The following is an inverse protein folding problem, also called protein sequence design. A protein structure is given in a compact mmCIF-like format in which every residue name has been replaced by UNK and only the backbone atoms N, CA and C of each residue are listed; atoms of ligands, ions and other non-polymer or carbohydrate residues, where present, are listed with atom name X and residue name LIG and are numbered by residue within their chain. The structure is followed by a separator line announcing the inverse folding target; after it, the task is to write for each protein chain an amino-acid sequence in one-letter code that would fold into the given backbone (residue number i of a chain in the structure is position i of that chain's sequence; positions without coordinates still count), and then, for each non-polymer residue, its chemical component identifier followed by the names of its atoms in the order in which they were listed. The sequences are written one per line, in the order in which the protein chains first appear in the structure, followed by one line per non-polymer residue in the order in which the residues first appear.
data_IF_738257769798
#
_entry.id   IF_738257769798
#
_cell.length_a   1.000
_cell.length_b   1.000
_cell.length_c   1.000
_cell.angle_alpha   90.00
_cell.angle_beta   90.00
_cell.angle_gamma   90.00
#
_symmetry.space_group_name_H-M   'P 1'
#
loop_
_entity.id
_entity.type
_entity.pdbx_description
1 polymer ?
#
# COMPACT_ATOMS: atom_id res chain seq x y z
N UNK A 1 20.01 28.22 -3.67
CA UNK A 1 18.78 27.05 -3.62
C UNK A 1 19.56 26.12 -4.70
N UNK A 2 19.51 24.97 -4.51
CA UNK A 2 20.43 24.12 -5.13
C UNK A 2 19.36 23.69 -6.20
N UNK A 3 19.90 23.44 -7.44
CA UNK A 3 18.86 23.21 -8.47
C UNK A 3 18.81 21.31 -8.60
N UNK A 4 17.58 21.13 -8.51
CA UNK A 4 17.06 19.87 -8.09
C UNK A 4 17.28 19.36 -9.16
N UNK A 5 18.01 18.43 -9.64
CA UNK A 5 17.52 18.12 -10.72
C UNK A 5 16.64 16.98 -10.98
N UNK A 6 15.54 16.65 -12.16
CA UNK A 6 14.35 16.12 -12.42
C UNK A 6 15.01 15.13 -12.94
N UNK A 7 15.15 13.84 -12.51
CA UNK A 7 15.71 12.86 -13.42
C UNK A 7 14.83 11.18 -13.40
N UNK A 8 14.66 10.92 -14.30
CA UNK A 8 13.58 9.38 -14.38
C UNK A 8 14.42 8.66 -13.65
N UNK A 9 14.18 8.32 -12.18
CA UNK A 9 14.03 6.94 -11.05
C UNK A 9 13.16 6.22 -11.10
N UNK A 10 13.45 5.08 -11.01
CA UNK A 10 12.54 4.28 -10.29
C UNK A 10 11.65 4.61 -8.86
N UNK A 11 10.48 4.15 -8.81
CA UNK A 11 9.35 4.40 -7.90
C UNK A 11 10.45 4.28 -6.32
N UNK A 12 11.34 2.93 -6.44
CA UNK A 12 11.89 2.52 -5.00
C UNK A 12 12.81 3.24 -4.76
N UNK A 13 13.41 4.13 -5.92
CA UNK A 13 14.54 5.03 -5.89
C UNK A 13 14.29 6.54 -5.65
N UNK A 14 13.41 6.37 -5.19
CA UNK A 14 12.36 7.95 -4.99
C UNK A 14 13.01 8.37 -3.80
N UNK A 15 12.80 9.43 -3.14
CA UNK A 15 13.30 10.34 -2.29
C UNK A 15 12.75 11.59 -1.78
N UNK A 16 12.74 12.20 -0.74
CA UNK A 16 12.40 13.20 -0.17
C UNK A 16 13.26 14.53 -1.47
N UNK A 17 14.04 14.21 -2.16
CA UNK A 17 14.74 15.04 -3.31
C UNK A 17 13.70 14.95 -4.48
N UNK A 18 12.90 13.69 -4.98
CA UNK A 18 11.75 13.72 -5.92
C UNK A 18 11.10 14.63 -5.59
N UNK A 19 10.17 14.44 -4.19
CA UNK A 19 8.88 15.09 -4.09
C UNK A 19 8.89 16.56 -3.83
N UNK A 20 10.89 17.24 -3.86
CA UNK A 20 10.87 18.41 -3.65
C UNK A 20 10.74 18.98 -5.21
N UNK A 21 11.42 17.96 -6.05
CA UNK A 21 11.97 18.39 -7.58
C UNK A 21 10.88 18.71 -8.32
N UNK A 22 9.43 17.89 -8.07
CA UNK A 22 8.14 17.85 -8.44
C UNK A 22 7.70 18.99 -7.47
N UNK A 23 7.42 19.23 -6.81
CA UNK A 23 6.82 20.14 -6.09
C UNK A 23 5.95 19.61 -5.54
N UNK A 24 5.69 17.82 -4.46
CA UNK A 24 4.72 17.36 -4.14
C UNK A 24 4.59 17.24 -2.36
N UNK A 25 3.60 17.84 -2.19
CA UNK A 25 3.54 17.96 -0.80
C UNK A 25 2.21 16.57 -0.03
N UNK A 26 2.78 16.22 1.03
CA UNK A 26 2.05 15.69 1.84
C UNK A 26 1.59 16.38 2.44
N UNK A 27 0.32 16.15 3.25
CA UNK A 27 -0.67 16.77 3.96
C UNK A 27 -1.06 15.26 4.90
N UNK A 28 -0.97 15.00 6.30
CA UNK A 28 -1.84 14.71 7.20
C UNK A 28 -3.10 14.84 7.39
N UNK A 29 -4.32 14.24 7.17
CA UNK A 29 -5.35 14.39 7.53
C UNK A 29 -6.40 13.68 8.64
N UNK A 30 -7.05 14.08 8.84
CA UNK A 30 -8.16 13.79 10.22
C UNK A 30 -8.93 13.22 9.55
N UNK A 31 -10.07 11.76 9.76
CA UNK A 31 -10.74 11.08 8.84
C UNK A 31 -11.84 12.31 8.60
N UNK A 32 -12.29 12.71 9.95
CA UNK A 32 -13.59 13.80 9.61
C UNK A 32 -13.24 14.34 8.34
N UNK A 33 -12.08 14.88 8.15
CA UNK A 33 -11.46 15.70 6.80
C UNK A 33 -11.17 15.35 5.28
N UNK A 34 -11.02 13.72 5.45
CA UNK A 34 -10.81 12.92 4.76
C UNK A 34 -11.81 11.88 3.85
N UNK A 35 -12.65 11.45 5.40
CA UNK A 35 -13.83 10.76 5.42
C UNK A 35 -14.80 10.96 5.73
N UNK A 36 -15.03 12.17 5.88
CA UNK A 36 -16.16 12.97 6.63
C UNK A 36 -16.55 12.27 7.86
N UNK A 37 -16.15 11.58 8.44
CA UNK A 37 -16.94 10.99 9.31
C UNK A 37 -15.83 11.37 10.76
N UNK A 38 -16.16 11.53 11.77
CA UNK A 38 -15.30 11.73 13.42
C UNK A 38 -14.27 10.46 13.72
N UNK A 39 -15.04 9.22 13.90
CA UNK A 39 -14.23 8.29 13.77
C UNK A 39 -14.48 7.01 13.13
N UNK A 40 -13.20 6.26 12.70
CA UNK A 40 -13.65 5.09 11.57
C UNK A 40 -14.29 3.89 12.65
N UNK A 41 -14.90 2.94 11.49
CA UNK A 41 -15.82 1.95 12.16
C UNK A 41 -14.84 1.15 12.73
N UNK A 42 -14.92 0.77 13.75
CA UNK A 42 -14.27 -0.66 14.48
C UNK A 42 -13.96 -1.76 13.28
N UNK A 43 -12.96 -2.40 13.06
CA UNK A 43 -12.27 -3.68 12.63
C UNK A 43 -13.27 -4.65 12.66
N UNK A 44 -13.82 -5.33 11.95
CA UNK A 44 -14.33 -6.77 12.80
C UNK A 44 -13.01 -7.55 12.19
N UNK A 45 -12.42 -7.87 13.89
CA UNK A 45 -10.69 -8.74 14.17
C UNK A 45 -11.51 -9.59 14.92
N UNK A 46 -11.38 -11.13 14.74
CA UNK A 46 -11.61 -12.53 15.45
C UNK A 46 -11.29 -12.22 16.67
N UNK A 47 -12.13 -11.85 17.70
CA UNK A 47 -11.52 -11.80 19.17
C UNK A 47 -10.88 -13.15 19.71
N UNK A 48 -10.33 -14.42 19.12
CA UNK A 48 -9.27 -14.95 19.26
C UNK A 48 -7.60 -14.31 18.62
N UNK A 49 -7.85 -13.47 17.69
CA UNK A 49 -6.54 -13.01 17.72
C UNK A 49 -5.91 -11.78 18.48
N UNK A 50 -7.16 -11.15 19.01
CA UNK A 50 -6.91 -10.03 20.11
C UNK A 50 -6.37 -10.67 21.52
N UNK A 51 -7.13 -11.87 21.76
CA UNK A 51 -6.95 -12.61 23.15
C UNK A 51 -5.59 -13.36 23.17
N UNK A 52 -5.35 -13.92 21.85
CA UNK A 52 -4.25 -15.24 21.87
C UNK A 52 -3.10 -14.29 21.95
N UNK A 53 -1.80 -14.67 22.73
CA UNK A 53 -0.52 -14.32 22.86
C UNK A 53 0.60 -14.37 21.94
N UNK A 54 0.32 -15.86 21.56
CA UNK A 54 1.01 -16.56 20.58
C UNK A 54 0.10 -17.52 19.87
N UNK A 55 0.43 -17.78 18.86
CA UNK A 55 0.35 -19.02 17.97
C UNK A 55 -0.15 -20.31 18.35
N UNK A 56 0.31 -20.92 19.67
CA UNK A 56 -0.02 -21.89 20.34
C UNK A 56 -1.00 -22.06 21.19
N UNK A 57 -1.72 -20.99 21.21
CA UNK A 57 -3.08 -20.64 22.06
C UNK A 57 -4.27 -20.54 21.19
N UNK A 58 -3.70 -20.32 19.81
CA UNK A 58 -4.54 -20.05 18.76
C UNK A 58 -5.20 -21.24 18.69
N UNK A 59 -6.84 -21.41 18.77
CA UNK A 59 -7.61 -22.40 18.32
C UNK A 59 -7.68 -23.13 16.66
N UNK A 60 -8.01 -21.38 16.22
CA UNK A 60 -8.11 -21.41 14.67
C UNK A 60 -6.51 -21.48 13.93
N UNK A 61 -6.32 -22.40 13.03
CA UNK A 61 -5.40 -22.96 11.80
C UNK A 61 -4.85 -21.08 11.68
N UNK A 62 -6.40 -20.44 11.06
CA UNK A 62 -5.73 -19.07 10.18
C UNK A 62 -5.11 -18.21 11.39
N UNK A 63 -6.05 -18.15 12.42
CA UNK A 63 -5.86 -17.07 13.77
C UNK A 63 -3.97 -17.81 13.77
N UNK A 64 -3.57 -18.49 14.27
CA UNK A 64 -2.42 -19.23 14.20
C UNK A 64 -1.51 -18.73 13.48
N UNK A 65 -2.15 -19.37 12.23
CA UNK A 65 -1.23 -18.65 11.08
C UNK A 65 -0.48 -17.03 10.64
N UNK A 66 -1.92 -16.64 11.07
CA UNK A 66 -1.49 -14.73 11.06
C UNK A 66 -0.61 -14.33 12.36
N UNK A 67 -0.38 -15.10 13.40
CA UNK A 67 -0.13 -14.82 14.57
C UNK A 67 1.55 -15.21 14.41
N UNK A 68 1.74 -16.26 13.70
CA UNK A 68 3.22 -16.15 13.20
C UNK A 68 3.66 -15.58 12.76
N UNK A 69 2.68 -15.29 11.09
CA UNK A 69 3.41 -14.14 10.25
C UNK A 69 3.99 -12.77 11.20
N UNK A 70 2.87 -12.34 12.17
CA UNK A 70 2.97 -11.21 13.36
C UNK A 70 4.20 -10.83 13.95
N UNK A 71 4.85 -12.83 14.36
CA UNK A 71 6.05 -12.81 14.85
C UNK A 71 7.23 -12.71 14.06
N UNK A 72 7.13 -13.19 12.91
CA UNK A 72 8.31 -13.01 11.70
C UNK A 72 8.41 -11.91 11.36
N UNK A 73 7.19 -10.83 11.42
CA UNK A 73 7.53 -9.79 10.90
C UNK A 73 7.75 -8.76 11.91
N UNK A 74 7.81 -8.57 13.07
CA UNK A 74 8.60 -8.49 14.17
C UNK A 74 9.87 -8.48 14.57
N UNK A 75 10.19 -9.33 13.84
CA UNK A 75 11.57 -10.23 13.96
C UNK A 75 12.43 -9.69 13.18
N UNK A 76 13.73 -8.89 13.21
CA UNK A 76 14.61 -8.71 12.33
C UNK A 76 15.92 -8.92 11.38
N UNK A 77 15.39 -10.27 11.77
CA UNK A 77 15.98 -11.26 10.64
C UNK A 77 15.17 -11.96 9.67
N UNK A 78 13.60 -12.05 9.71
CA UNK A 78 12.87 -12.48 9.17
C UNK A 78 13.30 -12.36 7.42
N UNK A 79 13.43 -10.98 7.47
CA UNK A 79 13.10 -10.15 6.26
C UNK A 79 12.08 -9.89 5.80
N UNK A 80 12.11 -8.50 4.62
CA UNK A 80 10.88 -7.73 3.90
C UNK A 80 9.99 -8.27 4.20
N UNK A 81 9.77 -10.32 3.78
CA UNK A 81 8.57 -10.57 2.85
C UNK A 81 7.80 -10.78 4.31
N UNK A 82 8.33 -11.06 5.37
CA UNK A 82 7.01 -11.41 6.16
C UNK A 82 6.66 -10.15 6.60
N UNK A 83 6.51 -8.45 6.80
CA UNK A 83 5.77 -8.03 6.80
C UNK A 83 4.60 -7.99 5.77
N UNK A 84 5.10 -8.08 4.07
CA UNK A 84 4.24 -7.88 3.46
C UNK A 84 3.55 -9.11 3.12
N UNK A 85 3.42 -10.07 3.88
CA UNK A 85 2.97 -11.11 4.16
C UNK A 85 1.59 -11.46 5.16
N UNK A 86 2.51 -10.92 6.32
CA UNK A 86 1.40 -10.56 7.18
C UNK A 86 0.59 -9.29 7.33
N UNK A 87 1.20 -8.21 6.12
CA UNK A 87 0.09 -6.87 6.06
C UNK A 87 -1.08 -8.28 5.05
N UNK A 88 -0.49 -9.09 3.43
CA UNK A 88 -1.50 -9.19 3.18
C UNK A 88 -2.42 -10.48 3.65
N UNK A 89 -2.28 -11.04 5.25
CA UNK A 89 -2.72 -12.15 6.00
C UNK A 89 -3.77 -11.43 6.42
N UNK A 90 -3.35 -10.17 7.18
CA UNK A 90 -4.47 -9.49 7.74
C UNK A 90 -5.19 -8.90 6.99
N UNK A 91 -5.05 -8.13 5.68
CA UNK A 91 -6.37 -7.51 4.96
C UNK A 91 -7.54 -8.85 4.36
N UNK A 92 -6.87 -9.98 4.58
CA UNK A 92 -8.01 -11.54 4.45
C UNK A 92 -8.48 -11.70 5.71
N UNK A 93 -7.76 -11.82 6.61
CA UNK A 93 -8.65 -12.15 8.20
C UNK A 93 -9.61 -10.75 8.09
N UNK A 94 -9.29 -9.53 8.17
CA UNK A 94 -9.93 -8.45 8.81
C UNK A 94 -11.72 -8.16 6.88
N UNK A 95 -11.07 -8.96 6.53
CA UNK A 95 -12.46 -9.04 4.90
C UNK A 95 -11.76 -8.20 3.96
N UNK A 96 -10.93 -7.26 4.04
CA UNK A 96 -10.39 -6.59 3.10
C UNK A 96 -10.31 -7.30 1.67
N UNK A 97 -9.64 -8.19 1.77
CA UNK A 97 -9.25 -9.29 0.94
C UNK A 97 -10.12 -10.96 0.68
N UNK A 98 -11.06 -10.55 -0.11
CA UNK A 98 -12.02 -11.59 -0.04
C UNK A 98 -13.00 -11.45 -2.05
N UNK A 99 -14.01 -12.22 -2.05
CA UNK A 99 -14.73 -12.48 -3.47
C UNK A 99 -13.73 -11.81 -4.85
N UNK A 100 -13.99 -10.58 -4.28
CA UNK A 100 -13.89 -9.78 -5.43
C UNK A 100 -12.16 -9.11 -5.06
N UNK A 101 -12.19 -9.22 -4.47
CA UNK A 101 -10.89 -8.13 -4.36
C UNK A 101 -9.56 -9.46 -3.62
N UNK A 102 -8.49 -8.72 -4.13
CA UNK A 102 -7.10 -9.45 -3.74
C UNK A 102 -6.28 -8.84 -3.77
N UNK A 103 -5.24 -8.92 -2.35
CA UNK A 103 -4.12 -8.41 -1.27
C UNK A 103 -3.14 -9.46 -2.39
N UNK A 104 -2.16 -8.98 -3.01
CA UNK A 104 -1.15 -9.06 -3.60
C UNK A 104 0.22 -8.19 -3.20
N UNK A 105 1.38 -9.00 -2.66
CA UNK A 105 2.68 -8.60 -3.00
C UNK A 105 3.81 -8.30 -3.81
N UNK A 106 4.65 -7.55 -3.46
CA UNK A 106 5.16 -6.81 -4.86
C UNK A 106 5.02 -6.98 -6.40
N UNK A 107 3.94 -6.01 -6.26
CA UNK A 107 3.32 -5.65 -7.95
C UNK A 107 4.03 -4.54 -8.60
N UNK A 108 4.57 -5.41 -9.85
CA UNK A 108 5.25 -4.35 -10.53
C UNK A 108 4.66 -3.08 -11.13
N UNK A 109 4.50 -2.44 -10.88
CA UNK A 109 3.66 -0.98 -11.57
C UNK A 109 4.88 -0.33 -12.58
N UNK A 110 4.65 -0.18 -13.97
CA UNK A 110 4.71 1.31 -14.86
C UNK A 110 4.91 2.66 -14.42
N UNK A 111 5.76 3.34 -13.67
CA UNK A 111 5.60 4.81 -13.80
C UNK A 111 6.78 6.05 -14.82
N UNK A 112 5.83 6.65 -15.76
CA UNK A 112 6.45 7.38 -16.73
C UNK A 112 6.68 8.52 -15.96
N UNK A 113 7.78 8.70 -15.99
CA UNK A 113 8.86 9.97 -15.24
C UNK A 113 9.72 10.39 -16.51
N UNK A 114 9.48 12.04 -16.42
CA UNK A 114 10.86 12.40 -17.48
C UNK A 114 10.54 12.10 -19.03
N UNK A 115 9.47 11.66 -19.20
CA UNK A 115 9.39 11.14 -20.52
C UNK A 115 10.12 9.34 -20.71
N UNK A 116 10.47 8.93 -19.85
CA UNK A 116 10.74 7.41 -19.17
C UNK A 116 9.82 6.67 -18.92
N UNK A 117 9.57 5.49 -19.33
CA UNK A 117 8.76 4.13 -18.33
C UNK A 117 10.30 3.79 -17.31
N UNK A 118 9.73 3.44 -16.37
CA UNK A 118 10.62 3.22 -14.88
C UNK A 118 9.56 2.36 -14.33
N UNK A 119 10.01 1.55 -13.33
CA UNK A 119 9.29 0.43 -12.27
C UNK A 119 9.22 1.34 -11.20
N UNK A 120 7.68 1.17 -10.32
CA UNK A 120 7.41 1.51 -9.09
C UNK A 120 6.96 -0.28 -8.57
N UNK A 121 7.48 -0.77 -7.44
CA UNK A 121 6.97 -2.08 -7.23
C UNK A 121 6.58 -1.42 -5.60
N UNK A 122 5.27 -2.28 -5.71
CA UNK A 122 4.51 -2.02 -4.27
C UNK A 122 4.81 -3.17 -3.14
N UNK A 123 4.63 -2.79 -2.20
CA UNK A 123 5.07 -3.87 -1.08
C UNK A 123 3.65 -4.67 -0.84
N UNK A 124 2.81 -3.82 -0.87
CA UNK A 124 1.41 -4.35 -0.55
C UNK A 124 0.22 -3.80 -1.04
N UNK A 125 -0.49 -4.82 -2.21
CA UNK A 125 -1.96 -3.71 -3.18
C UNK A 125 -2.66 -4.38 -2.92
N UNK A 126 -4.24 -4.01 -2.76
CA UNK A 126 -5.46 -4.51 -3.28
C UNK A 126 -6.20 -3.75 -4.08
N UNK A 127 -6.00 -5.08 -5.26
CA UNK A 127 -7.10 -4.68 -6.47
C UNK A 127 -8.47 -5.44 -6.38
N UNK A 128 -9.38 -4.37 -6.68
CA UNK A 128 -10.31 -4.78 -7.65
C UNK A 128 -11.02 -5.69 -8.45
N UNK A 129 -11.34 -6.79 -8.78
CA UNK A 129 -11.09 -7.64 -9.75
C UNK A 129 -11.99 -7.85 -10.73
N UNK A 130 -13.03 -6.91 -10.37
CA UNK A 130 -14.17 -6.43 -11.12
C UNK A 130 -14.02 -4.86 -12.07
N UNK A 131 -13.29 -4.26 -11.19
CA UNK A 131 -12.80 -3.30 -12.03
C UNK A 131 -11.44 -3.05 -12.59
N UNK A 132 -10.84 -4.31 -11.98
CA UNK A 132 -8.92 -4.27 -11.96
C UNK A 132 -8.02 -2.94 -11.72
N UNK A 133 -8.61 -2.31 -10.88
CA UNK A 133 -8.53 -1.15 -10.32
C UNK A 133 -7.53 -1.55 -9.20
N UNK A 134 -6.37 -0.66 -8.81
CA UNK A 134 -6.11 -0.76 -7.76
C UNK A 134 -6.56 0.36 -6.56
N UNK A 135 -6.91 -0.31 -5.84
CA UNK A 135 -7.63 -0.02 -4.45
C UNK A 135 -6.91 1.19 -3.40
N UNK A 136 -6.12 -0.12 -2.55
CA UNK A 136 -5.24 0.38 -1.52
C UNK A 136 -3.38 0.16 -2.22
N UNK A 137 -2.69 1.03 -1.41
CA UNK A 137 -1.27 0.45 -1.77
C UNK A 137 -0.60 0.44 0.12
N UNK A 138 0.14 0.11 0.18
CA UNK A 138 0.78 -0.52 1.33
C UNK A 138 2.57 -0.24 1.72
N UNK A 139 3.34 0.60 1.56
CA UNK A 139 4.87 0.61 1.74
C UNK A 139 5.14 0.30 2.91
N UNK A 140 5.84 -1.02 2.81
CA UNK A 140 6.45 -1.35 4.86
C UNK A 140 7.14 0.38 4.95
N UNK A 141 7.98 -0.27 6.35
CA UNK A 141 9.07 0.90 6.71
C UNK A 141 9.84 0.15 6.67
N UNK A 142 10.95 0.74 6.34
CA UNK A 142 12.10 -0.25 5.73
C UNK A 142 13.34 -0.12 7.02
N UNK A 143 12.89 -0.26 8.59
CA UNK A 143 13.24 0.08 9.65
C UNK A 143 14.91 -0.84 9.63
N UNK A 144 14.64 -1.84 9.49
CA UNK A 144 15.71 -3.10 9.34
C UNK A 144 16.68 -2.91 8.46
N UNK A 145 16.82 -2.11 7.52
CA UNK A 145 17.55 -2.08 6.30
C UNK A 145 18.90 -1.18 6.49
N UNK A 146 19.99 -1.95 6.48
CA UNK A 146 20.94 -0.92 6.94
C UNK A 146 21.49 -0.12 5.25
N UNK A 147 21.05 0.84 5.51
CA UNK A 147 21.61 1.73 4.15
C UNK A 147 20.46 3.86 4.40
N UNK A 148 21.44 4.29 4.30
CA UNK A 148 20.71 5.55 3.85
C UNK A 148 20.25 5.66 2.64
N UNK A 149 18.73 5.76 2.13
CA UNK A 149 18.08 6.19 0.91
C UNK A 149 16.98 5.48 1.17
N UNK A 150 16.28 4.94 2.27
CA UNK A 150 14.79 4.45 2.07
C UNK A 150 14.22 5.45 2.47
N UNK A 151 13.07 6.11 1.37
CA UNK A 151 12.04 6.82 2.06
C UNK A 151 10.63 6.31 1.68
N UNK A 152 10.20 5.71 2.43
CA UNK A 152 8.88 4.97 2.38
C UNK A 152 7.45 6.15 1.92
N UNK A 153 7.64 7.27 2.03
CA UNK A 153 6.61 8.16 2.06
C UNK A 153 6.87 8.92 0.53
N UNK A 154 8.43 8.66 0.10
CA UNK A 154 8.88 9.29 -1.28
C UNK A 154 8.04 7.65 -2.30
N UNK A 155 8.44 6.66 -2.02
CA UNK A 155 8.31 5.38 -2.51
C UNK A 155 6.50 5.21 -2.48
N UNK A 156 5.80 5.37 -1.57
CA UNK A 156 4.91 5.31 -1.45
C UNK A 156 4.08 5.95 -2.56
N UNK A 157 4.24 7.50 -2.71
CA UNK A 157 3.67 8.48 -3.61
C UNK A 157 4.42 7.87 -5.16
N UNK A 158 5.56 7.49 -5.14
CA UNK A 158 5.75 6.85 -6.37
C UNK A 158 4.52 5.70 -7.40
N UNK A 159 4.51 4.72 -6.52
CA UNK A 159 3.87 4.31 -6.42
C UNK A 159 2.41 4.15 -6.56
N UNK A 160 1.63 5.28 -5.47
CA UNK A 160 -0.01 5.69 -5.83
C UNK A 160 0.52 6.62 -7.58
N UNK A 161 1.49 7.38 -7.61
CA UNK A 161 1.33 7.86 -9.12
C UNK A 161 1.23 7.03 -10.24
N UNK A 162 1.92 5.75 -10.00
CA UNK A 162 2.21 4.94 -11.35
C UNK A 162 0.78 4.06 -11.14
N UNK A 163 0.24 3.75 -9.88
CA UNK A 163 -1.17 3.19 -9.78
C UNK A 163 -2.42 3.39 -10.35
N UNK A 164 -2.31 5.17 -10.17
CA UNK A 164 -3.16 5.83 -10.80
C UNK A 164 -3.44 6.08 -12.23
N UNK A 165 -2.49 6.27 -12.75
CA UNK A 165 -1.92 6.44 -14.27
C UNK A 165 -2.58 4.70 -14.92
N UNK A 166 -2.05 3.54 -14.38
CA UNK A 166 -2.52 2.25 -14.70
C UNK A 166 -4.09 2.34 -14.22
N UNK A 167 -4.76 3.05 -13.48
CA UNK A 167 -6.24 2.49 -12.90
C UNK A 167 -6.72 3.14 -14.88
N UNK A 168 -5.88 4.83 -14.85
CA UNK A 168 -6.90 5.64 -16.15
C UNK A 168 -6.46 5.08 -17.19
N UNK A 169 -5.22 4.43 -17.68
CA UNK A 169 -5.11 3.48 -18.63
C UNK A 169 -6.44 2.24 -19.01
N UNK A 170 -6.38 1.80 -17.82
CA UNK A 170 -7.23 0.38 -17.68
C UNK A 170 -8.98 1.28 -18.73
N UNK A 171 -9.22 2.64 -17.29
CA UNK A 171 -10.41 2.81 -17.80
C UNK A 171 -10.23 3.30 -19.33
N UNK A 172 -9.77 4.54 -19.74
CA UNK A 172 -9.75 4.50 -21.02
C UNK A 172 -9.69 3.01 -22.40
N UNK A 173 -9.31 1.68 -21.63
CA UNK A 173 -9.03 0.94 -22.45
C UNK A 173 -10.79 -0.04 -22.40
N UNK A 174 -11.79 0.54 -21.40
CA UNK A 174 -12.74 0.07 -20.98
C UNK A 174 -14.15 1.20 -21.51
N UNK A 175 -14.07 2.42 -22.53
CA UNK A 175 -14.48 3.48 -23.00
C UNK A 175 -15.18 4.05 -21.44
N UNK A 176 -14.31 4.56 -20.45
CA UNK A 176 -14.59 5.12 -19.39
C UNK A 176 -13.51 6.68 -19.41
N UNK A 177 -14.14 7.65 -19.28
CA UNK A 177 -13.34 8.67 -18.81
C UNK A 177 -12.18 8.12 -18.09
N UNK A 178 -11.21 9.22 -18.15
CA UNK A 178 -10.19 9.02 -17.04
C UNK A 178 -10.77 10.11 -15.61
N UNK A 179 -9.97 9.45 -14.36
CA UNK A 179 -10.26 10.12 -13.53
C UNK A 179 -9.04 11.17 -13.34
N UNK A 180 -9.64 12.92 -13.02
CA UNK A 180 -8.81 13.60 -12.17
C UNK A 180 -8.05 13.65 -10.98
N UNK A 181 -9.00 12.73 -10.27
CA UNK A 181 -8.41 12.53 -8.53
C UNK A 181 -9.43 10.98 -8.20
N UNK A 182 -8.29 10.75 -7.79
CA UNK A 182 -8.72 8.90 -6.50
C UNK A 182 -9.01 9.44 -5.30
N UNK A 183 -10.50 9.99 -5.22
CA UNK A 183 -10.86 9.53 -3.83
C UNK A 183 -11.58 8.51 -3.27
N UNK A 184 -11.36 8.04 -1.76
CA UNK A 184 -11.84 6.83 -1.32
C UNK A 184 -13.51 7.44 -0.93
N UNK A 185 -14.56 7.47 -1.88
CA UNK A 185 -15.76 7.91 -2.02
C UNK A 185 -16.20 6.70 -0.74
N UNK A 186 -16.53 6.94 0.40
CA UNK A 186 -17.46 6.22 1.42
C UNK A 186 -19.20 6.25 1.01
N UNK A 187 -18.82 5.54 -0.29
CA UNK A 187 -20.60 4.67 0.01
C UNK A 187 -21.02 4.15 0.96
N UNK A 188 -22.38 4.29 1.54
CA UNK A 188 -22.79 3.87 2.76
C UNK A 188 -22.97 2.59 2.63
N UNK A 189 -22.77 1.64 3.22
CA UNK A 189 -23.24 0.56 3.38
C UNK A 189 -24.57 0.26 4.39
#
# INVERSE_FOLDING_TARGET
MANLIRSAKSGSDWTRNELAAYNIECHRQRPLTFFGVEALPQPRVDPEFLASHDAEQATNDSISELLNLLDMAMTPRSGKSAVDDFAAGLFRALGYAGRNRVALTRRDLVLLICGEFKRAQTDVCIIDRDQNDILLLVQEDKRFEEGEGADPEAQLIAQAIAAFGLNNEQRVNADMEPLDKKVSSTSSY
#
